data_IF_737654669556
#
_entry.id   IF_737654669556
#
_cell.length_a   1.000
_cell.length_b   1.000
_cell.length_c   1.000
_cell.angle_alpha   90.00
_cell.angle_beta   90.00
_cell.angle_gamma   90.00
#
_symmetry.space_group_name_H-M   'P 1'
#
loop_
_entity.id
_entity.type
_entity.pdbx_description
1 polymer ?
#
# COMPACT_ATOMS: atom_id res chain seq x y z
N UNK A 1 39.28 -4.69 -22.07
CA UNK A 1 37.92 -3.98 -22.02
C UNK A 1 37.60 -5.16 -20.71
N UNK A 2 37.99 -5.22 -19.77
CA UNK A 2 37.41 -5.65 -18.56
C UNK A 2 35.95 -5.90 -18.25
N UNK A 3 35.09 -7.17 -18.66
CA UNK A 3 34.14 -7.47 -18.25
C UNK A 3 33.80 -7.82 -16.92
N UNK A 4 32.93 -6.83 -16.28
CA UNK A 4 32.92 -6.86 -14.63
C UNK A 4 31.86 -7.84 -14.46
N UNK A 5 32.14 -9.02 -14.51
CA UNK A 5 31.88 -9.98 -13.78
C UNK A 5 30.54 -9.33 -12.58
N UNK A 6 29.31 -9.07 -13.46
CA UNK A 6 28.13 -8.47 -12.55
C UNK A 6 27.93 -9.45 -11.15
N UNK A 7 28.55 -9.68 -10.01
CA UNK A 7 28.51 -10.08 -8.93
C UNK A 7 26.49 -10.35 -8.59
N UNK A 8 25.74 -11.18 -9.30
CA UNK A 8 24.76 -11.34 -8.84
C UNK A 8 25.26 -11.98 -7.07
N UNK A 9 24.47 -11.48 -6.08
CA UNK A 9 23.92 -12.20 -4.78
C UNK A 9 22.73 -12.93 -5.49
N UNK A 10 23.01 -14.32 -5.67
CA UNK A 10 21.51 -15.10 -6.07
C UNK A 10 20.54 -15.23 -4.23
N UNK A 11 19.27 -14.31 -4.59
CA UNK A 11 18.68 -14.47 -3.44
C UNK A 11 18.39 -15.81 -3.02
N UNK A 12 18.51 -15.88 -1.85
CA UNK A 12 17.82 -17.43 -0.82
C UNK A 12 16.95 -17.94 -1.50
N UNK A 13 17.07 -19.21 -2.55
CA UNK A 13 16.04 -19.91 -2.55
C UNK A 13 15.51 -20.99 -2.04
N UNK A 14 14.93 -20.19 -1.37
CA UNK A 14 14.14 -21.31 -0.20
C UNK A 14 12.82 -20.98 -0.28
N UNK A 15 12.22 -22.24 -1.25
CA UNK A 15 11.30 -22.52 -2.22
C UNK A 15 9.92 -22.74 -1.31
N UNK A 16 10.17 -22.80 0.10
CA UNK A 16 9.34 -22.49 1.27
C UNK A 16 8.95 -21.31 1.39
N UNK A 17 9.33 -20.32 0.89
CA UNK A 17 9.18 -19.33 1.54
C UNK A 17 8.62 -18.32 0.38
N UNK A 18 8.30 -18.82 -0.91
CA UNK A 18 7.71 -18.21 -2.18
C UNK A 18 5.89 -17.35 -1.75
N UNK A 19 5.45 -18.17 -0.93
CA UNK A 19 4.63 -17.70 0.00
C UNK A 19 5.00 -16.75 0.97
N UNK A 20 5.66 -16.27 1.31
CA UNK A 20 5.88 -15.38 2.78
C UNK A 20 5.90 -14.01 1.83
N UNK A 21 4.97 -13.56 2.79
CA UNK A 21 4.98 -12.01 2.05
C UNK A 21 6.43 -11.06 1.96
N UNK A 22 7.28 -10.88 3.21
CA UNK A 22 8.48 -10.58 3.23
C UNK A 22 9.50 -10.88 2.56
N UNK A 23 9.02 -12.17 1.86
CA UNK A 23 9.97 -12.57 1.17
C UNK A 23 9.83 -11.41 -0.58
N UNK A 24 8.62 -11.52 -0.97
CA UNK A 24 8.05 -10.48 -1.70
C UNK A 24 8.56 -9.27 -1.81
N UNK A 25 8.32 -8.43 -0.58
CA UNK A 25 8.93 -7.15 -0.30
C UNK A 25 10.71 -7.03 -0.66
N UNK A 26 11.53 -8.01 -0.32
CA UNK A 26 12.33 -8.54 -0.16
C UNK A 26 13.50 -8.52 -2.18
N UNK A 27 12.28 -9.13 -2.44
CA UNK A 27 12.51 -9.72 -3.82
C UNK A 27 12.72 -8.37 -4.91
N UNK A 28 11.08 -7.68 -4.42
CA UNK A 28 11.00 -6.37 -5.09
C UNK A 28 12.09 -5.40 -5.01
N UNK A 29 12.45 -5.24 -3.54
CA UNK A 29 13.27 -4.08 -3.89
C UNK A 29 14.71 -4.49 -4.01
N UNK A 30 14.96 -5.96 -4.44
CA UNK A 30 16.10 -6.29 -5.22
C UNK A 30 15.92 -6.01 -6.49
N UNK A 31 14.74 -6.47 -6.89
CA UNK A 31 14.91 -5.90 -8.51
C UNK A 31 14.53 -4.58 -8.94
N UNK A 32 14.35 -3.82 -7.74
CA UNK A 32 14.16 -2.76 -7.80
C UNK A 32 15.61 -1.86 -8.53
N UNK A 33 16.31 -2.40 -7.33
CA UNK A 33 17.59 -1.97 -6.85
C UNK A 33 18.55 -2.11 -8.74
N UNK A 34 18.20 -2.51 -9.30
CA UNK A 34 18.77 -3.51 -10.95
C UNK A 34 18.09 -2.47 -12.13
N UNK A 35 17.40 -1.64 -11.44
CA UNK A 35 16.49 -1.26 -12.38
C UNK A 35 17.26 -0.01 -13.87
N UNK A 36 17.85 -0.20 -14.67
CA UNK A 36 18.53 0.77 -16.12
C UNK A 36 17.82 1.66 -16.04
N UNK A 37 16.87 2.47 -15.53
CA UNK A 37 16.44 3.55 -15.95
C UNK A 37 15.50 4.04 -16.62
N UNK A 38 14.60 2.73 -17.03
CA UNK A 38 13.21 2.66 -17.51
C UNK A 38 12.41 3.53 -16.21
N UNK A 39 11.89 4.80 -16.40
CA UNK A 39 10.77 5.45 -15.87
C UNK A 39 9.89 4.51 -15.59
N UNK A 40 9.19 4.01 -14.04
CA UNK A 40 7.89 3.49 -14.30
C UNK A 40 6.82 4.35 -14.57
N UNK A 41 6.23 4.02 -15.11
CA UNK A 41 5.09 4.95 -15.71
C UNK A 41 4.66 5.78 -13.96
N UNK A 42 4.14 6.61 -14.41
CA UNK A 42 3.44 7.15 -13.23
C UNK A 42 1.67 6.85 -13.28
N UNK A 43 1.77 6.41 -12.16
CA UNK A 43 0.03 5.64 -12.26
C UNK A 43 -0.50 6.55 -11.71
N UNK A 44 -1.76 6.19 -12.12
CA UNK A 44 -2.86 7.04 -11.67
C UNK A 44 -3.53 7.19 -10.59
N UNK A 45 -4.68 8.12 -9.70
CA UNK A 45 -5.15 7.86 -8.66
C UNK A 45 -6.79 7.81 -9.25
N UNK A 46 -8.09 7.96 -8.10
CA UNK A 46 -8.85 7.84 -8.66
C UNK A 46 -9.82 8.87 -9.22
N UNK A 47 -9.22 10.09 -9.83
CA UNK A 47 -9.12 11.09 -9.79
C UNK A 47 -8.76 11.59 -11.63
N UNK A 48 -8.11 10.20 -12.11
CA UNK A 48 -7.65 10.79 -13.00
C UNK A 48 -6.17 11.16 -13.63
N UNK A 49 -5.44 11.80 -12.33
CA UNK A 49 -4.30 12.74 -12.13
C UNK A 49 -3.18 11.53 -11.64
N UNK A 50 -1.82 12.11 -11.41
CA UNK A 50 -0.76 11.29 -11.24
C UNK A 50 -0.58 11.12 -10.14
N UNK A 51 -0.59 9.63 -9.70
CA UNK A 51 -0.60 9.37 -7.83
C UNK A 51 0.05 9.65 -6.73
N UNK A 52 -0.23 10.80 -6.30
CA UNK A 52 0.31 11.12 -4.85
C UNK A 52 0.97 10.18 -3.91
N UNK A 53 1.79 10.67 -3.37
CA UNK A 53 2.21 9.88 -1.95
C UNK A 53 1.61 9.79 -0.88
N UNK A 54 1.05 8.30 -0.41
CA UNK A 54 0.67 8.49 0.68
C UNK A 54 1.05 8.73 2.14
N UNK A 55 2.23 7.85 2.78
CA UNK A 55 3.13 8.19 3.57
C UNK A 55 4.23 7.90 3.42
N UNK A 56 5.51 8.27 4.03
CA UNK A 56 6.32 7.67 4.23
C UNK A 56 7.01 7.84 5.54
N UNK A 57 6.26 8.07 6.11
CA UNK A 57 6.69 7.78 8.30
C UNK A 57 5.24 7.53 8.41
N UNK A 58 4.67 6.53 9.05
CA UNK A 58 5.27 5.27 8.54
C UNK A 58 5.61 5.15 6.86
N UNK A 59 6.37 4.23 6.56
CA UNK A 59 6.63 4.16 5.22
C UNK A 59 5.45 3.13 4.36
N UNK A 60 4.55 3.64 3.59
CA UNK A 60 3.80 2.77 3.09
C UNK A 60 3.81 2.32 1.32
N UNK A 61 3.00 1.46 1.04
CA UNK A 61 2.74 0.78 0.01
C UNK A 61 3.13 -0.55 -0.25
N UNK A 62 2.66 -1.30 -1.21
CA UNK A 62 2.84 -2.71 -1.61
C UNK A 62 4.15 -2.66 -1.55
N UNK A 63 4.89 -2.03 -2.34
CA UNK A 63 6.51 -1.39 -2.48
C UNK A 63 7.14 -0.71 -1.68
N UNK A 64 6.39 -0.94 -0.65
CA UNK A 64 7.12 0.53 0.79
C UNK A 64 8.00 1.32 -0.50
N UNK A 65 7.50 2.26 -0.91
CA UNK A 65 7.64 3.30 -1.62
C UNK A 65 7.27 4.98 -1.32
N UNK A 66 6.24 4.70 -0.39
CA UNK A 66 5.04 5.90 0.55
C UNK A 66 4.23 5.51 -0.36
N UNK A 67 3.42 4.96 -1.44
CA UNK A 67 2.38 5.59 -3.09
C UNK A 67 2.17 4.02 -2.68
N UNK A 68 0.26 4.61 -2.92
CA UNK A 68 -0.20 3.06 -3.14
C UNK A 68 -0.13 2.64 -4.73
N UNK A 69 1.22 2.51 -5.01
CA UNK A 69 1.00 1.67 -6.57
C UNK A 69 0.54 0.09 -6.04
N UNK A 70 0.31 -0.43 -7.19
CA UNK A 70 -0.14 -2.20 -7.23
C UNK A 70 0.83 -2.70 -8.65
N UNK A 71 0.79 -3.35 -8.80
CA UNK A 71 1.20 -4.71 -9.92
C UNK A 71 0.59 -5.79 -9.81
N UNK A 72 0.52 -6.85 -10.75
CA UNK A 72 0.24 -8.21 -10.84
C UNK A 72 0.13 -9.17 -9.69
N UNK A 73 1.59 -8.59 -9.04
CA UNK A 73 2.04 -9.71 -7.65
C UNK A 73 1.28 -9.07 -6.13
N UNK A 74 1.03 -7.64 -6.03
CA UNK A 74 -0.44 -6.98 -5.21
C UNK A 74 -1.61 -7.78 -5.36
N UNK A 75 -1.97 -9.37 -5.07
CA UNK A 75 -3.38 -9.74 -4.99
C UNK A 75 -4.38 -9.07 -4.22
N UNK A 76 -3.80 -8.29 -3.22
CA UNK A 76 -4.50 -7.53 -1.85
C UNK A 76 -5.37 -6.07 -2.59
N UNK A 77 -4.35 -6.28 -3.58
CA UNK A 77 -5.14 -4.22 -3.94
C UNK A 77 -4.60 -3.66 -3.68
N UNK A 78 -3.48 -3.33 -2.62
CA UNK A 78 -2.84 -2.36 -1.34
C UNK A 78 -2.82 -0.76 -2.38
N UNK A 79 -4.00 -0.06 -2.27
CA UNK A 79 -4.83 0.76 -3.36
C UNK A 79 -5.11 2.15 -2.82
N UNK A 80 -5.92 1.75 -1.77
CA UNK A 80 -6.43 2.96 -0.97
C UNK A 80 -5.89 3.40 0.16
N UNK A 81 -5.01 4.92 -0.25
CA UNK A 81 -4.71 5.96 0.98
C UNK A 81 -5.73 6.11 2.14
N UNK A 82 -5.55 5.45 2.92
CA UNK A 82 -6.61 5.87 4.17
C UNK A 82 -5.90 6.65 5.14
N UNK A 83 -6.48 7.53 6.13
CA UNK A 83 -6.28 8.21 7.11
C UNK A 83 -6.87 7.21 8.82
N UNK A 84 -5.88 5.89 8.93
CA UNK A 84 -6.88 5.69 9.64
C UNK A 84 -7.05 6.25 11.30
N UNK A 85 -8.37 5.80 11.30
CA UNK A 85 -8.88 5.71 12.69
C UNK A 85 -8.55 5.02 14.16
N UNK A 86 -9.03 5.12 15.31
CA UNK A 86 -8.96 3.68 16.34
C UNK A 86 -10.04 2.59 15.92
N UNK A 87 -11.12 3.45 15.57
CA UNK A 87 -12.34 2.54 15.12
C UNK A 87 -12.22 1.70 14.17
N UNK A 88 -11.64 2.40 13.28
CA UNK A 88 -10.68 1.48 11.42
C UNK A 88 -10.26 0.12 12.31
N UNK A 89 -9.51 0.72 13.36
CA UNK A 89 -8.07 -0.52 13.27
C UNK A 89 -8.81 -1.82 14.38
N UNK A 90 -9.62 -1.05 15.18
CA UNK A 90 -10.50 -2.49 15.97
C UNK A 90 -11.31 -3.33 15.04
N UNK A 91 -12.23 -2.73 14.30
CA UNK A 91 -13.24 -3.82 13.36
C UNK A 91 -12.39 -3.92 12.30
N UNK A 92 -11.20 -3.79 11.92
CA UNK A 92 -10.50 -4.51 11.53
C UNK A 92 -9.64 -5.49 11.67
N UNK A 93 -9.29 -5.26 12.49
CA UNK A 93 -8.59 -6.10 13.52
C UNK A 93 -9.57 -7.32 14.01
N UNK A 94 -10.96 -7.05 14.53
CA UNK A 94 -12.22 -7.97 14.32
C UNK A 94 -12.44 -8.84 13.08
N UNK A 95 -12.35 -8.37 11.90
CA UNK A 95 -12.32 -8.56 10.48
C UNK A 95 -11.56 -9.30 10.13
N UNK A 96 -10.56 -10.04 10.92
CA UNK A 96 -9.58 -10.76 10.73
C UNK A 96 -8.33 -10.13 10.42
N UNK A 97 -8.25 -8.50 10.04
CA UNK A 97 -6.97 -7.79 9.14
C UNK A 97 -6.48 -7.23 10.21
N UNK A 98 -5.47 -7.75 11.51
CA UNK A 98 -4.84 -6.69 12.64
C UNK A 98 -3.97 -5.94 12.01
N UNK A 99 -3.84 -4.46 11.80
CA UNK A 99 -3.27 -3.59 11.75
C UNK A 99 -2.34 -2.50 12.83
N UNK A 100 -2.38 -2.88 13.71
CA UNK A 100 -2.58 -2.24 14.68
C UNK A 100 -0.77 -3.37 15.82
N UNK A 101 -0.86 -4.56 15.47
CA UNK A 101 0.49 -4.92 15.88
C UNK A 101 1.91 -4.88 14.92
N UNK A 102 2.81 -4.68 15.08
CA UNK A 102 4.46 -4.15 14.73
C UNK A 102 4.30 -5.92 14.13
N UNK A 103 4.69 -6.11 13.27
CA UNK A 103 5.56 -7.27 12.27
C UNK A 103 6.71 -6.92 12.22
N UNK A 104 8.01 -7.32 13.40
CA UNK A 104 9.17 -6.90 12.73
C UNK A 104 9.66 -7.51 11.34
N UNK A 105 9.32 -8.80 11.35
CA UNK A 105 9.66 -9.39 10.22
C UNK A 105 9.86 -8.78 8.72
N UNK A 106 8.44 -8.31 8.40
CA UNK A 106 7.87 -7.46 7.29
C UNK A 106 8.27 -5.93 7.48
N UNK A 107 8.96 -5.23 8.60
CA UNK A 107 9.59 -3.73 8.67
C UNK A 107 7.85 -3.16 8.77
N UNK A 108 6.86 -3.78 9.45
CA UNK A 108 5.68 -3.55 9.67
C UNK A 108 5.49 -2.61 10.87
N UNK A 109 5.35 -1.12 11.52
CA UNK A 109 6.01 -1.13 12.80
C UNK A 109 4.08 -1.14 13.65
N UNK A 110 3.03 -1.60 12.79
CA UNK A 110 1.86 -1.29 13.77
C UNK A 110 1.08 0.32 13.13
N UNK A 111 -0.01 0.06 12.94
CA UNK A 111 -0.64 1.39 12.96
C UNK A 111 -0.99 1.45 13.95
N UNK A 112 -1.00 3.39 14.16
CA UNK A 112 -1.68 4.35 15.32
C UNK A 112 -2.78 5.13 14.53
N UNK A 113 -4.06 5.59 14.80
CA UNK A 113 -5.05 6.64 14.66
C UNK A 113 -4.36 7.78 14.50
N UNK A 114 -4.10 8.19 12.93
CA UNK A 114 -4.04 9.65 12.35
C UNK A 114 -3.03 8.83 11.81
N UNK A 115 -1.99 7.67 11.10
CA UNK A 115 -1.23 7.23 10.55
C UNK A 115 -2.31 7.36 9.19
N UNK A 116 -1.13 7.59 7.91
CA UNK A 116 -1.41 6.95 6.30
C UNK A 116 -1.23 5.84 6.23
N UNK A 117 -2.01 5.10 5.36
CA UNK A 117 -1.51 3.88 5.22
C UNK A 117 -2.24 3.24 3.78
N UNK A 118 -1.66 2.62 3.00
CA UNK A 118 -2.71 1.84 1.40
C UNK A 118 -2.81 0.55 2.16
N UNK A 119 -4.15 0.68 2.03
CA UNK A 119 -5.25 -0.37 2.63
C UNK A 119 -5.58 -1.85 1.39
N UNK A 120 -5.10 -2.66 1.87
CA UNK A 120 -6.60 -3.69 0.47
C UNK A 120 -7.66 -3.38 0.24
N UNK A 121 -8.19 -2.85 -1.14
CA UNK A 121 -9.20 -2.45 -1.32
C UNK A 121 -10.35 -2.98 -0.68
N UNK A 122 -10.27 -4.42 -0.75
CA UNK A 122 -11.61 -5.39 -0.20
C UNK A 122 -11.61 -5.03 1.30
N UNK A 123 -10.62 -5.01 2.11
CA UNK A 123 -10.17 -4.78 3.31
C UNK A 123 -10.88 -3.81 3.68
N UNK A 124 -11.00 -2.54 3.24
CA UNK A 124 -11.41 -1.31 3.30
C UNK A 124 -12.95 -1.25 3.54
N UNK A 125 -13.33 -1.61 2.18
CA UNK A 125 -14.74 -1.93 1.72
C UNK A 125 -15.47 -2.82 3.35
N UNK A 126 -15.26 -4.28 3.21
CA UNK A 126 -15.30 -5.00 4.62
C UNK A 126 -15.82 -3.91 5.53
N UNK A 127 -14.60 -2.92 6.46
CA UNK A 127 -15.11 -2.18 7.24
C UNK A 127 -16.12 -1.16 6.94
N UNK A 128 -15.94 -0.53 5.72
CA UNK A 128 -17.09 0.50 5.68
C UNK A 128 -18.47 -0.76 5.43
N UNK A 129 -18.25 -1.58 5.44
CA UNK A 129 -20.34 -2.29 5.23
C UNK A 129 -20.33 -2.54 6.66
N UNK A 130 -19.19 -2.54 7.65
CA UNK A 130 -19.36 -2.42 9.10
C UNK A 130 -19.45 -1.24 10.03
N UNK A 131 -19.61 -0.30 8.98
CA UNK A 131 -19.79 1.01 9.39
C UNK A 131 -18.78 1.76 10.58
N UNK A 132 -17.77 1.40 9.67
CA UNK A 132 -16.44 1.93 10.87
C UNK A 132 -14.98 2.35 9.91
N UNK A 133 -15.78 2.49 8.37
CA UNK A 133 -14.72 2.92 7.22
C UNK A 133 -13.65 4.26 7.68
N UNK A 134 -12.49 4.09 7.65
CA UNK A 134 -11.99 5.35 7.78
C UNK A 134 -11.53 6.61 6.43
N UNK A 135 -11.33 7.79 6.81
CA UNK A 135 -11.12 9.23 5.68
C UNK A 135 -10.11 8.45 4.74
N UNK A 136 -10.54 8.88 3.10
CA UNK A 136 -9.64 8.38 2.37
C UNK A 136 -9.06 9.44 1.62
N UNK A 137 -7.92 9.57 1.41
CA UNK A 137 -7.40 10.54 0.40
C UNK A 137 -6.98 10.53 -0.84
N UNK A 138 -7.95 10.88 -2.06
CA UNK A 138 -8.78 10.09 -3.07
C UNK A 138 -6.90 10.69 -3.81
N UNK A 139 -6.42 11.33 -3.91
CA UNK A 139 -5.13 11.82 -4.82
C UNK A 139 -3.85 10.93 -4.39
N UNK A 140 -3.74 10.18 -3.42
CA UNK A 140 -3.09 8.93 -2.93
C UNK A 140 -3.74 8.08 -3.32
N UNK A 141 -5.18 7.88 -3.64
CA UNK A 141 -5.10 6.36 -3.82
C UNK A 141 -5.73 5.74 -5.48
N UNK A 142 -4.85 4.32 -5.40
CA UNK A 142 -4.78 4.28 -6.65
C UNK A 142 -6.29 4.04 -7.48
N UNK A 143 -6.05 4.66 -8.99
CA UNK A 143 -7.21 4.49 -9.84
C UNK A 143 -7.80 2.90 -10.10
N UNK A 144 -7.16 1.87 -9.71
CA UNK A 144 -7.50 0.38 -9.79
C UNK A 144 -8.52 0.11 -8.71
N UNK A 145 -8.27 0.93 -7.74
CA UNK A 145 -9.72 0.68 -6.27
C UNK A 145 -10.81 0.90 -6.65
N UNK A 146 -11.09 1.83 -7.90
CA UNK A 146 -12.07 1.86 -8.34
C UNK A 146 -12.77 0.41 -9.00
N UNK A 147 -12.03 -0.55 -9.39
CA UNK A 147 -12.56 -2.19 -10.07
C UNK A 147 -13.35 -3.15 -8.35
N UNK A 148 -13.24 -2.34 -7.47
CA UNK A 148 -13.53 -2.97 -5.88
C UNK A 148 -14.62 -2.05 -4.89
N UNK A 149 -14.12 -0.86 -5.13
CA UNK A 149 -15.10 0.41 -5.02
C UNK A 149 -15.54 1.29 -5.52
N UNK A 150 -16.85 1.67 -5.87
CA UNK A 150 -17.78 2.32 -6.92
C UNK A 150 -17.21 3.62 -6.12
N UNK A 151 -16.74 5.00 -6.95
CA UNK A 151 -15.77 6.40 -6.96
C UNK A 151 -16.96 7.31 -5.81
N UNK A 152 -18.27 6.82 -6.05
CA UNK A 152 -19.22 7.39 -5.01
C UNK A 152 -18.93 6.98 -3.52
N UNK A 153 -18.63 6.13 -3.32
CA UNK A 153 -18.55 5.75 -2.19
C UNK A 153 -16.86 5.85 -1.22
N UNK A 154 -16.43 6.33 -2.42
CA UNK A 154 -14.87 6.87 -1.90
C UNK A 154 -15.40 8.08 -1.83
N UNK A 155 -15.92 9.17 -2.32
CA UNK A 155 -16.25 10.23 -1.75
C UNK A 155 -16.60 10.64 -1.26
N UNK A 156 -17.72 9.92 -0.37
CA UNK A 156 -18.07 9.96 0.92
C UNK A 156 -17.25 9.83 2.12
N UNK A 157 -16.07 9.85 1.33
CA UNK A 157 -14.93 9.18 2.87
C UNK A 157 -13.99 10.32 2.52
N UNK A 158 -14.01 10.78 1.24
CA UNK A 158 -13.05 11.69 1.11
C UNK A 158 -12.59 12.65 1.97
N UNK A 159 -11.24 12.94 2.76
CA UNK A 159 -10.61 13.62 3.27
C UNK A 159 -10.74 14.89 2.31
N UNK A 160 -11.05 15.85 3.12
CA UNK A 160 -11.45 17.40 2.69
C UNK A 160 -10.11 18.00 3.35
N UNK A 161 -9.70 18.52 2.09
CA UNK A 161 -8.50 19.65 2.74
C UNK A 161 -9.22 20.70 3.51
N UNK A 162 -8.31 20.91 5.09
CA UNK A 162 -8.74 21.88 5.77
C UNK A 162 -8.31 22.95 4.75
N UNK A 163 -9.36 23.97 4.13
CA UNK A 163 -8.74 25.47 3.19
C UNK A 163 -8.13 25.82 4.72
N UNK A 164 -7.33 26.08 4.01
CA UNK A 164 -6.13 27.04 4.95
C UNK A 164 -6.54 28.48 5.28
N UNK A 165 -6.86 28.75 6.26
CA UNK A 165 -7.54 30.26 6.77
C UNK A 165 -6.29 30.76 6.69
#
# INVERSE_FOLDING_TARGET
MRSISRWQPRAPVDEARRDDPAWRWQRWRYNRGMDTGTKIPTQKNVLGQPLESCSIDPITGFYRDGCCNTGPEDLGMHTVCCLVTERFLAVSAELGNNLSTPIPEYGFPGLKPGDRWCVCAARWLQVQRAGAACPVVLESTHESTLEVIPFEILLQYAVIPETLH
#
